data_IF_451775606869
#
_entry.id   IF_451775606869
#
_cell.length_a   1.000
_cell.length_b   1.000
_cell.length_c   1.000
_cell.angle_alpha   90.00
_cell.angle_beta   90.00
_cell.angle_gamma   90.00
#
_symmetry.space_group_name_H-M   'P 1'
#
loop_
_entity.id
_entity.type
_entity.pdbx_description
1 polymer ?
#
# COMPACT_ATOMS: atom_id res chain seq x y z
N UNK A 1 -56.42 -1.90 -5.36
CA UNK A 1 -55.25 -1.18 -4.35
C UNK A 1 -54.05 -2.32 -4.08
N UNK A 2 -53.12 -1.61 -4.75
CA UNK A 2 -51.59 -1.69 -4.81
C UNK A 2 -51.42 -1.92 -3.26
N UNK A 3 -50.54 -3.23 -3.13
CA UNK A 3 -50.10 -3.17 -1.73
C UNK A 3 -48.87 -2.79 -1.63
N UNK A 4 -48.28 -1.49 -0.77
CA UNK A 4 -46.79 -0.96 -0.70
C UNK A 4 -46.35 -1.72 -0.51
N UNK A 5 -45.75 -2.33 -1.12
CA UNK A 5 -44.36 -3.24 0.08
C UNK A 5 -43.43 -3.02 0.41
N UNK A 6 -42.91 -2.21 1.94
CA UNK A 6 -42.49 -1.34 2.05
C UNK A 6 -40.95 -1.98 1.44
N UNK A 7 -39.92 -1.51 1.05
CA UNK A 7 -38.72 -1.81 0.38
C UNK A 7 -37.83 -2.26 1.95
N UNK A 8 -37.06 -3.63 1.83
CA UNK A 8 -36.36 -4.00 2.47
C UNK A 8 -35.59 -2.66 3.36
N UNK A 9 -35.39 -2.39 4.93
CA UNK A 9 -34.73 -1.18 5.46
C UNK A 9 -32.93 -1.56 5.04
N UNK A 10 -32.20 -0.74 4.28
CA UNK A 10 -30.52 -0.86 3.84
C UNK A 10 -30.09 -1.30 5.51
N UNK A 11 -29.56 -2.49 5.35
CA UNK A 11 -28.32 -2.34 6.50
C UNK A 11 -27.69 -1.56 6.81
N UNK A 12 -27.22 -0.97 7.80
CA UNK A 12 -26.42 -0.15 8.15
C UNK A 12 -25.10 -0.57 7.96
N UNK A 13 -24.20 0.17 7.22
CA UNK A 13 -22.73 -0.45 7.20
C UNK A 13 -22.28 -0.05 8.64
N UNK A 14 -21.08 -1.16 8.82
CA UNK A 14 -20.46 -1.08 10.38
C UNK A 14 -19.42 -0.22 10.20
N UNK A 15 -19.29 1.25 11.23
CA UNK A 15 -18.27 1.77 11.64
C UNK A 15 -17.01 1.86 10.91
N UNK A 16 -16.35 0.60 11.38
CA UNK A 16 -14.56 0.29 10.93
C UNK A 16 -14.69 -0.55 9.27
N UNK A 17 -15.90 -1.01 8.64
CA UNK A 17 -16.09 -1.12 7.28
C UNK A 17 -16.13 0.26 6.51
N UNK A 18 -17.00 1.43 7.09
CA UNK A 18 -17.35 2.32 6.26
C UNK A 18 -15.52 3.58 6.51
N UNK A 19 -15.35 3.16 7.10
CA UNK A 19 -13.79 4.12 7.47
C UNK A 19 -13.01 3.28 6.56
N UNK A 20 -12.48 1.94 6.57
CA UNK A 20 -11.91 1.40 5.51
C UNK A 20 -11.87 1.88 4.24
N UNK A 21 -13.15 1.52 4.11
CA UNK A 21 -14.00 2.01 2.43
C UNK A 21 -13.87 2.84 2.44
N UNK A 22 -13.98 4.21 3.14
CA UNK A 22 -13.85 5.43 2.70
C UNK A 22 -12.39 5.87 2.21
N UNK A 23 -11.23 5.19 3.20
CA UNK A 23 -9.64 5.11 2.84
C UNK A 23 -9.60 4.70 1.35
N UNK A 24 -9.79 3.66 1.49
CA UNK A 24 -9.73 2.88 -0.11
C UNK A 24 -10.26 3.75 -1.50
N UNK A 25 -11.15 3.98 -1.64
CA UNK A 25 -12.05 4.69 -2.29
C UNK A 25 -11.33 6.13 -2.73
N UNK A 26 -11.35 6.64 -1.63
CA UNK A 26 -10.52 8.00 -1.36
C UNK A 26 -8.78 7.95 -2.18
N UNK A 27 -8.29 6.83 -2.04
CA UNK A 27 -6.45 6.90 -1.77
C UNK A 27 -6.87 6.08 -3.80
N UNK A 28 -8.11 5.18 -4.43
CA UNK A 28 -8.13 4.98 -5.55
C UNK A 28 -8.03 5.94 -7.24
N UNK A 29 -7.60 5.39 -7.54
CA UNK A 29 -7.78 5.97 -9.15
C UNK A 29 -9.09 7.02 -9.31
N UNK A 30 -8.94 7.73 -10.06
CA UNK A 30 -10.60 7.89 -10.78
C UNK A 30 -10.89 6.72 -11.72
N UNK A 31 -10.17 5.93 -12.23
CA UNK A 31 -10.66 5.15 -12.85
C UNK A 31 -11.53 3.89 -12.72
N UNK A 32 -12.43 3.91 -10.98
CA UNK A 32 -13.00 3.43 -10.68
C UNK A 32 -12.91 1.69 -10.62
N UNK A 33 -11.49 1.34 -10.49
CA UNK A 33 -10.97 -0.37 -10.98
C UNK A 33 -11.11 -1.14 -9.68
N UNK A 34 -12.10 -1.75 -10.03
CA UNK A 34 -12.43 -2.49 -8.57
C UNK A 34 -11.02 -3.82 -8.19
N UNK A 35 -9.92 -3.98 -8.59
CA UNK A 35 -9.41 -4.47 -8.02
C UNK A 35 -8.13 -3.45 -7.37
N UNK A 36 -7.89 -2.36 -7.84
CA UNK A 36 -7.26 -1.33 -7.60
C UNK A 36 -7.95 -1.15 -5.65
N UNK A 37 -9.21 -0.87 -5.75
CA UNK A 37 -10.20 -0.39 -4.47
C UNK A 37 -9.75 -1.43 -3.28
N UNK A 38 -10.31 -2.97 -3.79
CA UNK A 38 -9.31 -4.16 -3.05
C UNK A 38 -8.07 -4.43 -2.61
N UNK A 39 -6.86 -3.97 -3.22
CA UNK A 39 -6.31 -4.14 -3.06
C UNK A 39 -5.42 -2.95 -2.16
N UNK A 40 -6.01 -1.43 -2.34
CA UNK A 40 -5.79 -0.66 -1.29
C UNK A 40 -6.64 -1.29 0.05
N UNK A 41 -8.11 -1.13 -0.09
CA UNK A 41 -8.10 -2.18 1.50
C UNK A 41 -7.64 -3.12 1.92
N UNK A 42 -6.86 -3.96 1.53
CA UNK A 42 -6.29 -4.76 1.59
C UNK A 42 -4.60 -4.14 2.46
N UNK A 43 -4.18 -3.77 1.58
CA UNK A 43 -2.62 -2.49 1.91
C UNK A 43 -3.07 -1.95 3.43
N UNK A 44 -4.09 -1.35 3.44
CA UNK A 44 -4.47 -0.55 4.79
C UNK A 44 -4.49 -1.38 6.04
N UNK A 45 -5.49 -2.82 5.60
CA UNK A 45 -5.71 -3.07 6.75
C UNK A 45 -4.49 -4.38 7.22
N UNK A 46 -3.90 -4.27 6.23
CA UNK A 46 -2.10 -5.23 6.42
C UNK A 46 -1.51 -4.43 7.25
N UNK A 47 -1.42 -2.89 6.91
CA UNK A 47 -0.36 -1.67 7.86
C UNK A 47 -1.44 -1.51 9.17
N UNK A 48 -2.58 -1.89 9.08
CA UNK A 48 -2.84 -1.75 10.66
C UNK A 48 -2.39 -2.84 11.60
N UNK A 49 -2.79 -3.75 10.81
CA UNK A 49 -2.26 -5.15 11.91
C UNK A 49 -0.74 -5.04 12.38
N UNK A 50 -0.13 -4.49 11.10
CA UNK A 50 1.52 -5.11 11.33
C UNK A 50 1.89 -4.36 12.32
N UNK A 51 1.17 -2.79 12.83
CA UNK A 51 1.20 -2.09 13.46
C UNK A 51 0.79 -2.24 14.97
N UNK A 52 0.34 -3.29 14.93
CA UNK A 52 -0.51 -3.54 16.11
C UNK A 52 -2.02 -2.83 16.59
N UNK A 53 -2.12 -1.84 15.81
CA UNK A 53 -3.27 -1.15 15.97
C UNK A 53 -4.79 -2.56 16.43
N UNK A 54 -5.73 -2.27 16.90
CA UNK A 54 -6.84 -3.12 17.56
C UNK A 54 -7.83 -2.34 16.23
N UNK A 55 -8.07 -1.29 15.95
CA UNK A 55 -9.10 -0.66 14.55
C UNK A 55 -8.01 0.25 13.67
N UNK A 56 -9.50 0.57 12.59
CA UNK A 56 -8.46 1.55 11.72
C UNK A 56 -8.69 2.77 11.78
N UNK A 57 -9.57 3.33 13.53
CA UNK A 57 -10.28 4.39 13.82
C UNK A 57 -8.41 4.68 15.27
N UNK A 58 -8.01 3.75 15.43
CA UNK A 58 -6.66 3.84 16.09
C UNK A 58 -5.14 4.01 15.63
N UNK A 59 -5.73 2.99 14.60
CA UNK A 59 -4.53 3.37 13.18
C UNK A 59 -4.67 4.65 12.72
N UNK A 60 -5.00 5.30 11.84
CA UNK A 60 -5.85 6.50 11.12
C UNK A 60 -5.48 7.63 12.52
N UNK A 61 -5.81 7.57 14.02
CA UNK A 61 -5.23 8.77 14.95
C UNK A 61 -3.44 8.88 15.14
N UNK A 62 -3.20 7.14 15.20
CA UNK A 62 -1.76 6.58 15.58
C UNK A 62 -0.70 7.15 14.50
N UNK A 63 -1.27 6.83 13.57
CA UNK A 63 0.05 7.00 12.39
C UNK A 63 -0.75 8.58 11.06
N UNK A 64 -0.01 9.56 11.17
CA UNK A 64 0.50 11.31 10.59
C UNK A 64 0.48 10.71 9.10
N UNK A 65 1.05 9.93 8.38
CA UNK A 65 1.04 9.75 7.04
C UNK A 65 -0.30 8.89 6.99
N UNK A 66 -0.93 8.25 7.15
CA UNK A 66 -2.62 8.28 6.84
C UNK A 66 -3.27 8.80 7.62
N UNK A 67 -3.08 9.16 8.60
CA UNK A 67 -3.99 10.42 9.51
C UNK A 67 -4.39 11.64 7.68
N UNK A 68 -2.90 12.13 6.75
CA UNK A 68 -3.42 12.81 5.94
C UNK A 68 -4.41 12.55 4.67
N UNK A 69 -4.66 11.14 4.60
CA UNK A 69 -5.68 10.72 3.32
C UNK A 69 -6.92 10.87 4.11
N UNK A 70 -7.17 11.42 5.64
CA UNK A 70 -8.31 11.32 6.03
C UNK A 70 -8.36 12.88 6.33
N UNK A 71 -7.33 13.73 6.24
CA UNK A 71 -7.18 15.49 6.81
C UNK A 71 -6.68 16.12 5.74
N UNK A 72 -6.48 16.10 4.90
CA UNK A 72 -5.88 16.68 3.46
C UNK A 72 -7.61 17.20 1.99
N UNK A 73 -8.56 16.75 2.60
CA UNK A 73 -9.10 17.21 1.60
C UNK A 73 -9.59 16.27 0.60
N UNK A 74 -8.69 14.89 0.26
CA UNK A 74 -9.37 14.34 -0.42
C UNK A 74 -10.82 13.93 -0.87
N UNK A 75 -11.03 14.88 -2.24
CA UNK A 75 -12.83 14.77 -2.52
C UNK A 75 -13.48 13.67 -2.84
N UNK A 76 -12.65 12.29 -3.04
CA UNK A 76 -13.45 11.27 -3.09
C UNK A 76 -13.49 10.51 -1.80
N UNK A 77 -12.55 10.41 -0.66
CA UNK A 77 -12.38 10.72 0.75
C UNK A 77 -13.85 11.35 1.24
N UNK A 78 -13.86 12.24 1.02
CA UNK A 78 -14.57 13.62 1.88
C UNK A 78 -16.51 13.14 1.22
N UNK A 79 -16.40 13.06 -0.12
CA UNK A 79 -17.53 12.35 -0.94
C UNK A 79 -17.91 11.37 -0.26
N UNK A 80 -17.55 9.65 -0.30
CA UNK A 80 -17.84 8.92 0.79
C UNK A 80 -17.89 8.92 2.03
N UNK A 81 -17.66 9.94 2.83
CA UNK A 81 -17.83 9.83 4.12
C UNK A 81 -19.29 10.79 4.38
N UNK A 82 -19.87 12.01 3.80
CA UNK A 82 -20.61 12.67 3.41
C UNK A 82 -22.13 11.86 3.14
N UNK A 83 -21.96 11.30 2.12
CA UNK A 83 -22.94 10.01 1.41
C UNK A 83 -23.36 9.20 2.62
N UNK A 84 -24.74 9.20 2.59
CA UNK A 84 -25.70 8.04 3.53
C UNK A 84 -25.13 6.63 3.23
N UNK A 85 -25.91 5.57 3.96
CA UNK A 85 -25.32 4.40 3.49
C UNK A 85 -25.95 4.14 2.33
N UNK A 86 -27.95 4.91 2.20
CA UNK A 86 -28.44 3.97 1.25
C UNK A 86 -27.71 4.85 -0.15
N UNK A 87 -27.09 5.73 -0.13
CA UNK A 87 -26.43 6.36 -1.26
C UNK A 87 -25.00 5.53 -1.19
N UNK A 88 -24.07 5.37 -0.37
CA UNK A 88 -23.04 4.67 -1.11
C UNK A 88 -23.58 3.22 -1.95
N UNK A 89 -24.44 2.40 -0.86
CA UNK A 89 -25.40 1.41 -1.66
C UNK A 89 -25.59 1.07 -2.86
N UNK A 90 -26.13 2.48 -3.40
CA UNK A 90 -26.57 2.59 -4.39
C UNK A 90 -25.97 3.01 -6.22
N UNK A 91 -24.61 3.56 -5.30
CA UNK A 91 -23.16 3.83 -6.24
C UNK A 91 -22.52 2.95 -6.20
N UNK A 92 -22.36 2.15 -7.40
CA UNK A 92 -21.61 1.07 -7.75
C UNK A 92 -20.01 1.25 -7.11
N UNK A 93 -19.15 2.30 -7.31
CA UNK A 93 -18.04 2.21 -6.77
C UNK A 93 -17.60 2.03 -5.62
N UNK A 94 -18.64 3.01 -4.89
CA UNK A 94 -18.83 3.37 -3.74
C UNK A 94 -19.24 2.07 -2.89
N UNK A 95 -19.87 1.15 -3.30
CA UNK A 95 -20.84 -0.30 -2.96
C UNK A 95 -18.99 -1.21 -3.30
N UNK A 96 -18.81 -1.10 -4.07
CA UNK A 96 -17.47 -1.82 -4.35
C UNK A 96 -16.27 -1.24 -2.91
N UNK A 97 -16.26 -0.15 -3.05
CA UNK A 97 -15.69 -0.03 -1.74
C UNK A 97 -15.89 -0.55 -0.45
N UNK A 98 -17.20 -1.09 0.07
CA UNK A 98 -17.56 -1.61 1.15
C UNK A 98 -17.36 -2.83 0.97
N UNK A 99 -17.45 -3.48 -0.26
CA UNK A 99 -17.07 -5.08 -0.76
C UNK A 99 -15.64 -5.26 -0.29
N UNK A 100 -14.94 -4.12 -0.50
CA UNK A 100 -13.40 -4.18 -0.50
C UNK A 100 -13.05 -4.36 1.00
N UNK A 101 -13.42 -3.71 1.75
CA UNK A 101 -13.45 -3.22 2.95
C UNK A 101 -13.77 -4.49 3.69
N UNK A 102 -14.86 -4.88 3.79
CA UNK A 102 -15.23 -6.23 4.12
C UNK A 102 -14.34 -7.83 3.95
N UNK A 103 -14.04 -7.67 3.00
CA UNK A 103 -13.14 -8.41 2.66
C UNK A 103 -11.78 -8.65 3.21
N UNK A 104 -11.41 -7.24 3.05
CA UNK A 104 -10.02 -7.69 3.59
C UNK A 104 -9.92 -7.48 5.29
N UNK A 105 -10.97 -6.67 6.09
CA UNK A 105 -11.14 -7.50 7.25
C UNK A 105 -11.48 -9.05 7.74
N UNK A 106 -12.38 -9.56 6.92
CA UNK A 106 -12.18 -11.09 6.67
C UNK A 106 -11.15 -11.90 5.76
N UNK A 107 -10.07 -11.01 5.96
CA UNK A 107 -9.20 -11.87 5.49
C UNK A 107 -8.87 -12.50 4.35
N UNK A 108 -9.54 -12.05 3.25
CA UNK A 108 -9.95 -12.27 1.67
C UNK A 108 -9.28 -12.30 1.33
N UNK A 109 -8.91 -12.65 -0.30
CA UNK A 109 -8.33 -12.58 -1.48
C UNK A 109 -7.54 -11.09 -1.59
N UNK A 110 -6.05 -10.91 -1.25
CA UNK A 110 -5.08 -10.13 -1.66
C UNK A 110 -5.07 -9.50 -2.86
N UNK A 111 -5.79 -8.82 -3.75
CA UNK A 111 -5.12 -8.13 -4.76
C UNK A 111 -4.21 -7.03 -5.20
N UNK A 112 -2.95 -6.92 -3.99
CA UNK A 112 -2.08 -6.25 -3.93
C UNK A 112 -1.12 -7.25 -3.91
N UNK A 113 -1.42 -8.60 -3.83
CA UNK A 113 -0.51 -9.75 -4.24
C UNK A 113 0.26 -9.29 -2.40
N UNK A 114 0.52 -8.98 -1.63
CA UNK A 114 1.61 -8.68 -0.34
C UNK A 114 1.96 -7.80 -0.36
N UNK A 115 1.14 -6.21 -1.18
CA UNK A 115 2.22 -5.45 -0.64
C UNK A 115 2.05 -4.50 0.41
N UNK A 116 2.85 -3.54 0.73
CA UNK A 116 2.70 -2.83 1.56
C UNK A 116 3.03 -1.12 1.62
N UNK A 117 3.15 -0.64 0.55
CA UNK A 117 3.44 0.43 0.18
C UNK A 117 2.13 0.45 -1.74
N UNK A 118 2.07 1.72 -1.63
CA UNK A 118 1.37 1.69 -3.23
C UNK A 118 1.64 3.69 -3.78
N UNK A 119 1.62 3.47 -5.37
CA UNK A 119 2.36 4.81 -5.50
C UNK A 119 1.09 5.03 -7.05
N UNK A 120 0.49 6.46 -6.78
CA UNK A 120 -0.28 6.95 -8.22
C UNK A 120 0.92 7.38 -9.14
N UNK A 121 0.24 8.10 -10.01
CA UNK A 121 0.62 8.89 -11.37
C UNK A 121 2.02 9.77 -11.06
N UNK A 122 2.50 10.06 -9.91
CA UNK A 122 3.03 10.79 -9.12
C UNK A 122 4.24 10.04 -8.71
N UNK A 123 4.48 9.16 -9.43
CA UNK A 123 5.91 8.30 -9.39
C UNK A 123 6.42 8.67 -10.54
N UNK A 124 5.56 8.90 -11.55
CA UNK A 124 5.96 9.31 -13.34
C UNK A 124 6.37 10.36 -13.11
N UNK A 125 5.10 11.30 -12.64
CA UNK A 125 5.00 12.86 -13.30
C UNK A 125 6.56 13.90 -12.27
N UNK A 126 6.88 13.02 -11.12
CA UNK A 126 7.80 13.83 -10.38
C UNK A 126 9.24 12.79 -10.17
N UNK A 127 9.11 11.79 -11.01
CA UNK A 127 10.13 10.39 -11.30
C UNK A 127 11.18 10.86 -10.61
N UNK A 128 12.15 11.50 -10.81
CA UNK A 128 13.86 11.97 -10.43
C UNK A 128 13.85 12.37 -8.81
N UNK A 129 12.66 13.07 -8.02
CA UNK A 129 12.63 13.36 -7.13
C UNK A 129 11.83 12.29 -6.08
N UNK A 130 11.28 11.57 -6.75
CA UNK A 130 9.99 10.18 -6.09
C UNK A 130 10.76 9.38 -5.05
N UNK A 131 10.76 9.49 -3.71
CA UNK A 131 11.27 8.92 -2.98
C UNK A 131 11.36 7.68 -3.08
N UNK A 132 10.94 6.62 -3.63
CA UNK A 132 10.96 5.15 -4.25
C UNK A 132 12.10 5.38 -5.17
N UNK A 133 11.68 6.30 -6.48
CA UNK A 133 13.34 6.08 -7.28
C UNK A 133 13.96 6.25 -6.82
N UNK A 134 14.35 7.88 -5.85
CA UNK A 134 15.86 7.35 -5.56
C UNK A 134 16.32 6.61 -4.89
N UNK A 135 15.56 5.37 -4.27
CA UNK A 135 15.82 4.56 -3.15
C UNK A 135 16.36 3.15 -4.33
N UNK A 136 15.61 2.85 -5.43
CA UNK A 136 15.73 1.97 -6.66
C UNK A 136 14.61 1.44 -6.42
N UNK A 137 13.78 1.19 -7.64
CA UNK A 137 12.79 0.23 -7.77
C UNK A 137 12.82 -1.09 -8.82
N UNK A 138 12.35 -2.16 -8.91
CA UNK A 138 11.66 -2.90 -9.65
C UNK A 138 10.51 -3.57 -10.11
N UNK A 139 10.31 -3.62 -10.86
CA UNK A 139 9.16 -4.18 -11.39
C UNK A 139 9.50 -6.07 -11.60
N UNK A 140 8.26 -6.50 -10.22
CA UNK A 140 8.17 -7.48 -10.31
C UNK A 140 7.17 -8.48 -11.42
N UNK A 141 6.82 -7.71 -12.53
CA UNK A 141 6.26 -8.34 -13.32
C UNK A 141 6.14 -6.95 -14.97
N UNK A 142 6.36 -7.37 -15.82
CA UNK A 142 6.50 -6.56 -16.61
C UNK A 142 4.99 -5.28 -17.10
N UNK A 143 4.28 -6.04 -16.74
CA UNK A 143 2.45 -5.41 -16.53
C UNK A 143 2.70 -4.95 -15.66
N UNK A 144 2.93 -4.50 -14.74
CA UNK A 144 3.25 -3.40 -13.52
C UNK A 144 3.67 -2.63 -13.88
N UNK A 145 4.39 -2.11 -14.85
CA UNK A 145 4.98 -1.15 -15.01
C UNK A 145 3.68 0.06 -16.02
N UNK A 146 2.68 0.45 -15.60
CA UNK A 146 1.13 1.02 -15.87
C UNK A 146 2.02 2.49 -16.45
N UNK A 147 3.26 2.84 -15.92
CA UNK A 147 3.64 4.34 -16.33
C UNK A 147 4.59 4.14 -17.41
N UNK A 148 4.78 3.19 -17.69
CA UNK A 148 6.13 3.51 -18.78
C UNK A 148 7.28 4.40 -18.26
N UNK A 149 7.66 3.92 -16.90
CA UNK A 149 8.70 4.50 -16.36
C UNK A 149 10.20 3.34 -16.21
N UNK A 150 10.75 4.03 -15.92
CA UNK A 150 12.60 3.44 -15.86
C UNK A 150 12.59 2.32 -14.48
N UNK A 151 12.99 1.20 -14.71
CA UNK A 151 13.61 0.51 -13.44
C UNK A 151 14.68 1.86 -13.09
N UNK A 152 14.96 1.76 -11.45
CA UNK A 152 16.12 2.31 -10.88
C UNK A 152 17.21 1.92 -9.94
N UNK A 153 18.64 1.90 -9.64
CA UNK A 153 19.14 1.27 -9.10
C UNK A 153 19.73 2.60 -8.11
N UNK A 154 19.78 1.88 -6.54
CA UNK A 154 21.35 2.89 -5.63
C UNK A 154 21.88 0.92 -5.49
N UNK A 155 22.58 1.30 -5.94
CA UNK A 155 24.28 0.44 -5.42
C UNK A 155 24.17 0.48 -3.54
N UNK A 156 24.47 -0.02 -2.53
CA UNK A 156 24.87 0.00 -1.01
C UNK A 156 25.38 -1.50 -1.56
N UNK A 157 26.83 -1.45 -0.78
CA UNK A 157 27.82 -2.32 -0.37
C UNK A 157 28.01 -2.00 1.35
N UNK A 158 27.80 -3.23 2.19
CA UNK A 158 28.80 -2.79 3.35
C UNK A 158 29.52 -3.90 3.40
N UNK A 159 31.12 -3.09 3.80
CA UNK A 159 31.87 -4.61 4.12
C UNK A 159 32.34 -4.70 5.66
N UNK A 160 32.90 -5.23 6.12
CA UNK A 160 33.41 -5.93 7.25
C UNK A 160 34.83 -5.73 7.11
N UNK A 161 35.50 -5.08 8.16
CA UNK A 161 37.18 -5.47 8.36
C UNK A 161 36.95 -6.84 9.29
N UNK A 162 37.98 -7.55 8.57
CA UNK A 162 38.64 -8.77 8.77
C UNK A 162 40.00 -8.72 9.10
N UNK A 163 41.32 -8.50 10.25
CA UNK A 163 42.18 -9.22 10.84
C UNK A 163 42.39 -10.14 10.73
N UNK A 164 43.47 -10.33 9.65
CA UNK A 164 44.08 -11.99 9.57
C UNK A 164 45.95 -11.63 9.93
N UNK A 165 46.26 -12.91 11.16
CA UNK A 165 47.39 -12.78 10.89
C UNK A 165 47.88 -13.81 9.94
N UNK A 166 48.93 -12.99 9.26
CA UNK A 166 49.64 -14.07 8.32
C UNK A 166 51.11 -13.65 8.47
N UNK A 167 51.99 -14.72 8.44
CA UNK A 167 53.00 -14.49 8.94
C UNK A 167 53.55 -13.99 10.04
N UNK A 168 52.66 -13.67 10.74
CA UNK A 168 53.42 -12.71 11.81
C UNK A 168 52.59 -11.54 11.87
N UNK A 169 52.02 -10.86 10.83
CA UNK A 169 52.10 -9.75 10.63
C UNK A 169 50.37 -9.44 10.62
N UNK A 170 49.87 -8.52 10.85
CA UNK A 170 48.53 -8.24 10.76
C UNK A 170 47.67 -7.60 9.67
N UNK A 171 47.40 -8.67 8.58
CA UNK A 171 46.63 -7.67 7.37
C UNK A 171 45.22 -7.86 7.82
N UNK A 172 44.62 -6.45 7.11
CA UNK A 172 43.73 -5.97 7.62
C UNK A 172 42.81 -6.27 5.75
N UNK A 173 41.31 -7.23 5.91
CA UNK A 173 40.98 -7.36 4.47
C UNK A 173 39.41 -6.80 4.97
N UNK A 174 38.92 -6.24 3.66
CA UNK A 174 37.45 -5.88 3.79
C UNK A 174 37.00 -6.77 2.77
N UNK A 175 36.25 -7.85 3.82
CA UNK A 175 34.99 -8.74 3.12
C UNK A 175 33.35 -7.79 3.14
N UNK A 176 32.83 -7.86 1.88
CA UNK A 176 31.74 -7.53 1.44
C UNK A 176 31.16 -8.82 2.26
N UNK A 177 30.01 -8.03 3.25
CA UNK A 177 28.73 -8.85 4.03
C UNK A 177 27.55 -8.87 3.47
N UNK A 178 26.98 -7.82 2.60
CA UNK A 178 25.93 -7.44 1.99
C UNK A 178 26.03 -6.81 0.76
N UNK A 179 24.99 -6.75 0.05
CA UNK A 179 24.74 -5.82 -1.19
C UNK A 179 23.43 -5.66 -1.63
N UNK A 180 22.81 -4.83 -1.97
CA UNK A 180 21.31 -4.49 -2.81
C UNK A 180 21.71 -3.41 -3.65
N UNK A 181 20.79 -3.31 -4.76
CA UNK A 181 20.72 -2.13 -5.74
C UNK A 181 19.51 -1.67 -5.82
N UNK A 182 18.21 -2.23 -5.44
CA UNK A 182 17.03 -1.50 -4.90
C UNK A 182 16.35 -2.05 -3.60
N UNK A 183 14.82 -1.21 -2.85
CA UNK A 183 14.12 -1.32 -2.26
C UNK A 183 13.31 -1.72 -2.63
N UNK A 184 12.62 -1.27 -3.39
CA UNK A 184 11.35 -1.71 -3.49
C UNK A 184 11.24 -2.45 -4.58
N UNK A 185 10.14 -3.79 -5.09
CA UNK A 185 9.84 -4.44 -5.78
C UNK A 185 8.20 -4.13 -6.05
N UNK A 186 8.14 -4.81 -6.92
CA UNK A 186 6.14 -4.26 -7.51
C UNK A 186 5.54 -5.77 -7.78
N UNK A 187 4.33 -5.76 -6.94
CA UNK A 187 3.34 -6.98 -6.59
C UNK A 187 2.18 -7.03 -7.21
N UNK A 188 1.93 -5.95 -8.00
CA UNK A 188 0.81 -6.16 -8.41
C UNK A 188 0.26 -4.51 -9.19
N UNK A 189 -0.17 -4.53 -9.88
CA UNK A 189 -0.68 -2.87 -10.36
C UNK A 189 -1.83 -2.95 -11.06
N UNK A 190 -2.81 -1.77 -10.52
CA UNK A 190 -4.18 -2.18 -11.14
C UNK A 190 -4.78 -0.28 -11.51
N UNK A 191 -5.79 -0.43 -12.39
CA UNK A 191 -6.30 0.46 -12.70
C UNK A 191 -5.05 1.89 -12.75
N UNK A 192 -4.86 2.67 -11.47
CA UNK A 192 -3.78 3.89 -11.70
C UNK A 192 -2.74 4.01 -10.25
N UNK A 193 -2.81 2.54 -9.89
CA UNK A 193 -1.81 2.28 -8.84
C UNK A 193 -0.99 0.86 -8.82
N UNK A 194 0.43 1.29 -8.50
CA UNK A 194 1.27 0.31 -8.43
C UNK A 194 1.57 -0.18 -7.05
N UNK A 195 1.49 -1.38 -6.66
CA UNK A 195 1.72 -2.24 -5.12
C UNK A 195 3.33 -2.57 -5.25
N UNK A 196 4.01 -2.15 -3.63
CA UNK A 196 5.21 -2.38 -3.85
C UNK A 196 5.76 -3.26 -2.37
N UNK A 197 6.24 -4.20 -2.52
CA UNK A 197 6.97 -4.50 -1.10
C UNK A 197 8.44 -4.22 -0.85
N UNK A 198 9.29 -4.06 0.48
CA UNK A 198 10.52 -4.09 0.14
C UNK A 198 11.03 -5.63 -0.42
N UNK A 199 12.39 -5.49 -1.28
CA UNK A 199 12.81 -6.57 -1.74
C UNK A 199 13.31 -7.38 -0.60
N UNK A 200 13.56 -8.34 -0.47
CA UNK A 200 14.46 -9.81 0.51
C UNK A 200 15.67 -9.24 1.05
N UNK A 201 16.92 -9.03 -0.02
CA UNK A 201 18.00 -8.91 0.01
C UNK A 201 17.67 -7.50 1.02
N UNK A 202 17.61 -6.71 0.61
CA UNK A 202 17.61 -5.48 1.67
C UNK A 202 16.30 -5.85 3.03
N UNK A 203 15.72 -6.21 3.29
CA UNK A 203 15.12 -6.36 4.43
C UNK A 203 15.72 -7.79 5.71
N UNK A 204 16.30 -8.45 4.79
CA UNK A 204 17.11 -9.40 5.29
C UNK A 204 18.55 -8.82 5.83
N UNK A 205 19.19 -7.98 5.62
CA UNK A 205 20.18 -7.63 5.42
C UNK A 205 20.12 -5.83 6.90
N UNK A 206 19.28 -5.06 6.60
CA UNK A 206 19.11 -3.98 7.09
C UNK A 206 17.69 -4.44 8.76
N UNK A 207 17.46 -5.81 8.53
CA UNK A 207 16.48 -6.32 10.14
C UNK A 207 15.06 -4.87 10.03
N UNK A 208 15.07 -4.05 8.39
CA UNK A 208 14.48 -2.79 8.38
C UNK A 208 12.52 -3.86 8.49
N UNK A 209 11.36 -3.28 9.18
CA UNK A 209 10.50 -3.54 9.36
C UNK A 209 9.72 -3.61 7.76
N UNK A 210 9.16 -4.34 7.08
CA UNK A 210 8.68 -4.47 5.77
C UNK A 210 7.70 -3.62 5.58
N UNK A 211 6.72 -3.15 6.66
CA UNK A 211 5.98 -2.16 6.71
C UNK A 211 5.99 -0.64 6.84
N UNK A 212 7.71 -0.74 6.89
CA UNK A 212 8.04 1.14 7.31
C UNK A 212 9.05 1.23 6.06
#
# INVERSE_FOLDING_TARGET
>A
MTRNIPEPAVKPIAPEVRLLAAMAYGEASTQNNADEIYALASVLKRQRDARGYSSMEAFVRGESSFSFVVSDGNKRYQLFRLSTDTQILSDPVMKTAVEAAENALADGPDRSNGAWFWDGADISSNYLKHFKVKNGIRFGHPSHNIYSIKESSKLVIKHKTVKKKINGEIKIEKQEVYRYDHIYVSTAAHGGTIFWKQDAAYLRHTKAKEYK
#
